data_IF_070366318260
#
_entry.id   IF_070366318260
#
_cell.length_a   1.000
_cell.length_b   1.000
_cell.length_c   1.000
_cell.angle_alpha   90.00
_cell.angle_beta   90.00
_cell.angle_gamma   90.00
#
_symmetry.space_group_name_H-M   'P 1'
#
loop_
_entity.id
_entity.type
_entity.pdbx_description
1 polymer ?
#
# COMPACT_ATOMS: atom_id res chain seq x y z
N UNK A 1 0.85 -1.84 -12.01
CA UNK A 1 2.46 -1.48 -10.86
C UNK A 1 2.30 -2.63 -9.94
N UNK A 2 3.37 -2.95 -9.32
CA UNK A 2 3.63 -4.23 -7.95
C UNK A 2 3.45 -2.79 -6.57
N UNK A 3 3.53 -1.93 -6.56
CA UNK A 3 4.44 -0.61 -5.42
C UNK A 3 3.45 0.57 -6.24
N UNK A 4 3.38 1.17 -4.56
CA UNK A 4 3.02 2.54 -4.85
C UNK A 4 3.94 3.24 -3.54
N UNK A 5 4.21 4.52 -3.68
CA UNK A 5 4.73 5.54 -2.97
C UNK A 5 3.67 6.56 -2.12
N UNK A 6 3.81 6.05 -0.85
CA UNK A 6 2.98 7.35 -0.31
C UNK A 6 3.34 7.82 0.77
N UNK A 7 3.29 9.31 0.60
CA UNK A 7 3.59 10.45 1.63
C UNK A 7 3.22 9.71 3.76
N UNK A 8 4.16 10.49 3.86
CA UNK A 8 3.93 10.36 5.74
C UNK A 8 3.87 11.79 5.96
N UNK A 9 2.80 12.48 6.79
CA UNK A 9 2.85 13.39 7.43
C UNK A 9 2.21 13.76 8.68
N UNK A 10 2.67 14.09 9.75
CA UNK A 10 2.23 13.67 11.27
C UNK A 10 1.97 12.53 11.52
N UNK A 11 2.98 11.42 11.61
CA UNK A 11 3.07 10.05 11.25
C UNK A 11 1.47 9.29 10.96
N UNK A 12 0.93 10.08 9.96
CA UNK A 12 -0.09 9.39 9.42
C UNK A 12 0.25 9.55 7.76
N UNK A 13 -0.39 8.33 6.98
CA UNK A 13 -0.46 8.36 5.44
C UNK A 13 -1.07 9.44 5.29
N UNK A 14 -0.66 10.09 4.35
CA UNK A 14 -1.21 11.12 3.53
C UNK A 14 -2.41 11.08 2.38
N UNK A 15 -3.28 9.88 3.09
CA UNK A 15 -4.21 9.66 1.97
C UNK A 15 -5.43 10.96 1.75
N UNK A 16 -6.04 10.57 0.69
CA UNK A 16 -7.15 11.26 0.69
C UNK A 16 -8.43 10.85 1.08
N UNK A 17 -9.59 11.36 1.17
CA UNK A 17 -11.15 11.02 2.03
C UNK A 17 -11.49 9.25 1.08
N UNK A 18 -11.23 9.67 -0.42
CA UNK A 18 -11.49 8.04 -0.85
C UNK A 18 -9.84 7.21 -1.46
N UNK A 19 -8.90 7.45 -0.53
CA UNK A 19 -8.23 6.95 -1.33
C UNK A 19 -7.73 5.32 -0.46
N UNK A 20 -7.73 4.51 -1.42
CA UNK A 20 -7.29 3.41 -0.33
C UNK A 20 -6.30 2.16 -0.97
N UNK A 21 -5.92 1.63 -0.19
CA UNK A 21 -4.29 0.68 -1.02
C UNK A 21 -5.15 -0.47 -1.10
N UNK A 22 -4.90 -1.12 -1.96
CA UNK A 22 -5.62 -2.81 -2.06
C UNK A 22 -4.61 -3.47 -2.81
N UNK A 23 -4.50 -4.77 -2.19
CA UNK A 23 -3.99 -5.73 -2.90
C UNK A 23 -4.78 -6.14 -4.37
N UNK A 24 -4.30 -6.11 -5.29
CA UNK A 24 -4.95 -6.73 -6.41
C UNK A 24 -4.96 -8.10 -6.29
N UNK A 25 -5.84 -9.07 -6.54
CA UNK A 25 -5.02 -10.44 -7.04
C UNK A 25 -6.24 -11.11 -8.23
N UNK A 26 -5.67 -11.16 -9.02
CA UNK A 26 -6.43 -11.85 -10.60
C UNK A 26 -6.60 -13.07 -10.61
N UNK A 27 -5.76 -13.72 -9.74
CA UNK A 27 -6.41 -14.96 -10.02
C UNK A 27 -7.51 -15.89 -9.14
N UNK A 28 -8.48 -16.45 -9.69
CA UNK A 28 -9.76 -17.15 -9.19
C UNK A 28 -9.27 -17.92 -8.04
N UNK A 29 -7.75 -18.51 -8.21
CA UNK A 29 -7.37 -19.48 -6.92
C UNK A 29 -6.14 -18.73 -6.39
N UNK A 30 -6.06 -17.61 -6.08
CA UNK A 30 -5.07 -17.30 -5.18
C UNK A 30 -4.48 -17.79 -4.03
N UNK A 31 -3.36 -18.04 -3.67
CA UNK A 31 -2.31 -18.47 -2.33
C UNK A 31 -2.23 -17.39 -1.64
N UNK A 32 -1.16 -17.87 -0.77
CA UNK A 32 -0.93 -16.61 0.07
C UNK A 32 0.27 -15.55 -0.59
N UNK A 33 -0.12 -14.13 0.07
CA UNK A 33 1.22 -12.84 -0.32
C UNK A 33 1.91 -12.45 0.79
N UNK A 34 2.65 -11.68 0.38
CA UNK A 34 3.36 -11.33 1.57
C UNK A 34 3.57 -9.52 0.79
N UNK A 35 3.00 -8.08 1.33
CA UNK A 35 3.23 -7.16 1.04
C UNK A 35 4.20 -6.82 2.09
N UNK A 36 5.56 -5.86 1.72
CA UNK A 36 6.59 -4.73 2.43
C UNK A 36 6.20 -3.86 2.32
N UNK A 37 6.61 -2.74 3.28
CA UNK A 37 6.44 -1.86 3.73
C UNK A 37 7.58 -1.08 4.21
N UNK A 38 8.13 -0.59 3.00
CA UNK A 38 9.71 0.39 3.64
C UNK A 38 9.57 2.10 4.25
N UNK A 39 9.27 2.30 5.20
CA UNK A 39 9.46 3.90 5.85
C UNK A 39 11.04 4.56 5.47
N UNK A 40 11.05 5.41 5.04
CA UNK A 40 11.90 6.30 4.84
C UNK A 40 11.39 7.30 4.89
N UNK A 41 12.64 8.36 5.81
CA UNK A 41 12.59 9.49 6.30
C UNK A 41 13.32 10.19 7.49
N UNK A 42 13.43 11.27 7.75
CA UNK A 42 14.25 11.83 9.07
C UNK A 42 13.30 12.13 10.03
#
# INVERSE_FOLDING_TARGET
>A
GSSVTIPIQNGRLALGTWQGIYLGEHRDFGGSRRIIATINGE
#
